data_IF_742476938204
#
_entry.id   IF_742476938204
#
_cell.length_a   1.000
_cell.length_b   1.000
_cell.length_c   1.000
_cell.angle_alpha   90.00
_cell.angle_beta   90.00
_cell.angle_gamma   90.00
#
_symmetry.space_group_name_H-M   'P 1'
#
loop_
_entity.id
_entity.type
_entity.pdbx_description
1 polymer ?
#
# COMPACT_ATOMS: atom_id res chain seq x y z
N UNK A 1 -43.57 13.75 -6.98
CA UNK A 1 -42.91 13.94 -8.13
C UNK A 1 -43.62 14.93 -8.99
N UNK A 2 -44.34 14.83 -10.04
CA UNK A 2 -44.60 15.30 -11.27
C UNK A 2 -45.30 16.54 -10.63
N UNK A 3 -46.14 16.80 -9.64
CA UNK A 3 -46.94 17.88 -9.04
C UNK A 3 -46.42 18.89 -7.81
N UNK A 4 -45.03 18.02 -7.63
CA UNK A 4 -44.92 19.01 -6.43
C UNK A 4 -43.29 19.13 -6.62
N UNK A 5 -42.68 18.61 -7.84
CA UNK A 5 -41.14 18.94 -8.19
C UNK A 5 -40.25 18.35 -7.12
N UNK A 6 -40.45 17.03 -6.58
CA UNK A 6 -39.35 16.78 -5.68
C UNK A 6 -38.51 15.90 -6.20
N UNK A 7 -37.26 16.83 -6.18
CA UNK A 7 -35.95 16.20 -6.18
C UNK A 7 -35.57 14.84 -5.31
N UNK A 8 -34.86 13.63 -6.08
CA UNK A 8 -34.28 12.79 -5.61
C UNK A 8 -33.11 13.02 -5.72
N UNK A 9 -32.46 12.46 -4.48
CA UNK A 9 -30.95 12.37 -4.12
C UNK A 9 -30.34 11.26 -4.16
N UNK A 10 -31.44 10.40 -4.16
CA UNK A 10 -30.75 9.05 -4.65
C UNK A 10 -29.41 8.31 -3.71
N UNK A 11 -30.16 9.06 -2.60
CA UNK A 11 -29.28 8.63 -1.08
C UNK A 11 -29.84 7.61 -0.82
N UNK A 12 -31.10 6.91 -0.92
CA UNK A 12 -31.59 5.33 -0.42
C UNK A 12 -31.15 4.22 -1.45
N UNK A 13 -31.02 3.38 -0.87
CA UNK A 13 -30.49 1.66 -0.79
C UNK A 13 -31.71 1.73 -2.19
N UNK A 14 -32.78 1.81 -2.40
CA UNK A 14 -34.39 1.20 -3.12
C UNK A 14 -34.36 2.26 -4.80
N UNK A 15 -33.65 3.96 -4.49
CA UNK A 15 -33.62 4.69 -5.41
C UNK A 15 -32.69 4.41 -6.63
N UNK A 16 -31.24 3.80 -5.46
CA UNK A 16 -29.96 2.92 -6.35
C UNK A 16 -30.13 2.24 -6.68
N UNK A 17 -31.15 0.88 -6.68
CA UNK A 17 -31.30 -0.62 -7.40
C UNK A 17 -32.41 -0.44 -8.74
N UNK A 18 -33.28 1.06 -8.25
CA UNK A 18 -34.30 1.14 -9.43
C UNK A 18 -33.38 1.79 -10.41
N UNK A 19 -32.63 2.40 -10.71
CA UNK A 19 -31.79 3.04 -11.72
C UNK A 19 -30.37 2.12 -11.59
N UNK A 20 -29.85 1.07 -10.97
CA UNK A 20 -29.15 0.04 -11.60
C UNK A 20 -28.09 0.70 -11.34
N UNK A 21 -27.58 1.80 -10.63
CA UNK A 21 -26.20 2.18 -9.53
C UNK A 21 -25.85 1.56 -8.16
N UNK A 22 -24.57 1.87 -7.67
CA UNK A 22 -24.09 0.92 -6.80
C UNK A 22 -24.88 1.72 -5.52
N UNK A 23 -25.70 0.62 -4.47
CA UNK A 23 -25.94 1.02 -3.47
C UNK A 23 -24.86 1.65 -2.64
N UNK A 24 -25.90 2.49 -1.64
CA UNK A 24 -24.86 2.75 -0.30
C UNK A 24 -24.45 1.95 0.62
N UNK A 25 -24.43 0.99 0.53
CA UNK A 25 -24.42 0.01 1.91
C UNK A 25 -23.39 -1.28 1.28
N UNK A 26 -22.88 -1.95 1.88
CA UNK A 26 -21.22 -2.70 1.75
C UNK A 26 -20.39 -2.32 1.02
N UNK A 27 -20.21 -2.78 0.05
CA UNK A 27 -19.05 -2.29 -1.05
C UNK A 27 -19.37 -1.28 -1.97
N UNK A 28 -20.42 -0.59 -2.05
CA UNK A 28 -21.02 0.67 -2.52
C UNK A 28 -20.69 1.96 -2.13
N UNK A 29 -20.34 1.59 -0.41
CA UNK A 29 -19.39 2.58 0.20
C UNK A 29 -18.12 3.12 -0.18
N UNK A 30 -17.52 4.45 -0.34
CA UNK A 30 -16.74 4.80 -1.32
C UNK A 30 -15.55 4.34 0.00
N UNK A 31 -15.21 3.49 1.49
CA UNK A 31 -14.54 3.23 2.03
C UNK A 31 -14.36 1.95 1.51
N UNK A 32 -15.57 1.31 1.31
CA UNK A 32 -15.14 -0.40 0.89
C UNK A 32 -15.42 -0.64 -0.23
N UNK A 33 -15.38 0.25 -1.27
CA UNK A 33 -15.13 0.00 -2.65
C UNK A 33 -14.06 -0.57 -3.28
N UNK A 34 -12.88 -0.09 -3.06
CA UNK A 34 -11.44 0.04 -3.31
C UNK A 34 -10.91 -1.43 -2.81
N UNK A 35 -11.79 -1.66 -1.73
CA UNK A 35 -10.95 -3.24 -1.19
C UNK A 35 -10.74 -4.61 -2.41
N UNK A 36 -9.65 -4.79 -1.90
CA UNK A 36 -9.53 -6.11 -2.75
C UNK A 36 -9.70 -7.49 -1.54
N UNK A 37 -10.53 -8.64 -1.93
CA UNK A 37 -10.74 -9.76 -1.26
C UNK A 37 -9.00 -10.68 -1.25
N UNK A 38 -8.60 -10.21 -2.25
CA UNK A 38 -7.13 -10.93 -2.23
C UNK A 38 -6.04 -10.76 -0.98
N UNK A 39 -5.55 -11.78 -0.67
CA UNK A 39 -4.93 -11.59 0.79
C UNK A 39 -3.30 -10.82 0.06
N UNK A 40 -2.38 -9.99 0.56
CA UNK A 40 -1.20 -9.59 0.30
C UNK A 40 -0.30 -10.16 0.59
N UNK A 41 -0.22 -11.54 -0.65
CA UNK A 41 1.09 -12.40 -0.48
C UNK A 41 1.82 -12.41 -1.90
N UNK A 42 3.27 -12.73 -2.19
CA UNK A 42 3.84 -12.46 -3.20
C UNK A 42 3.60 -12.86 -4.24
N UNK A 43 2.50 -14.26 -4.35
CA UNK A 43 1.90 -15.09 -5.49
C UNK A 43 0.57 -14.08 -6.04
N UNK A 44 0.27 -13.01 -5.46
CA UNK A 44 -0.99 -12.55 -5.46
C UNK A 44 -0.98 -11.15 -6.09
N UNK A 45 0.77 -10.26 -5.90
CA UNK A 45 0.81 -8.95 -6.39
C UNK A 45 0.22 -8.30 -7.76
N UNK A 46 0.59 -9.63 -8.39
CA UNK A 46 0.37 -9.53 -9.92
C UNK A 46 -1.02 -9.25 -9.92
N UNK A 47 -2.27 -9.31 -8.83
CA UNK A 47 -4.03 -9.52 -8.72
C UNK A 47 -4.13 -8.34 -8.42
N UNK A 48 -3.47 -7.68 -7.31
CA UNK A 48 -3.80 -6.49 -6.53
C UNK A 48 -3.31 -5.13 -7.17
N UNK A 49 -2.81 -5.12 -8.01
CA UNK A 49 -1.98 -3.96 -8.97
C UNK A 49 -3.28 -3.80 -9.77
N UNK A 50 -4.36 -2.89 -9.73
CA UNK A 50 -5.42 -2.49 -9.91
C UNK A 50 -5.60 -2.30 -11.10
N UNK A 51 -4.30 -1.48 -11.48
CA UNK A 51 -4.48 -0.47 -13.06
C UNK A 51 -2.83 -0.69 -13.84
N UNK A 52 -3.32 -0.65 -15.36
CA UNK A 52 -1.88 -0.42 -15.87
C UNK A 52 -1.38 1.45 -15.56
N UNK A 53 -1.86 2.08 -15.03
CA UNK A 53 -1.84 3.43 -14.96
C UNK A 53 -0.90 3.05 -13.77
N UNK A 54 -1.06 2.50 -12.82
CA UNK A 54 0.50 2.55 -11.41
C UNK A 54 1.43 2.23 -11.42
N UNK A 55 1.92 1.43 -12.69
CA UNK A 55 3.10 0.33 -12.99
C UNK A 55 3.76 1.58 -12.65
N UNK A 56 4.81 1.76 -12.41
CA UNK A 56 5.72 3.43 -12.63
C UNK A 56 6.22 3.76 -13.65
N UNK A 57 5.51 4.30 -14.87
CA UNK A 57 6.34 4.14 -16.16
C UNK A 57 7.22 5.35 -16.08
N UNK A 58 8.28 5.07 -16.36
CA UNK A 58 9.84 5.90 -15.97
C UNK A 58 9.76 7.42 -17.16
N UNK A 59 9.32 8.13 -16.12
CA UNK A 59 8.97 9.40 -16.47
C UNK A 59 10.45 10.60 -17.44
N UNK A 60 11.42 9.89 -17.10
CA UNK A 60 12.85 10.44 -17.94
C UNK A 60 13.67 8.99 -18.19
N UNK A 61 14.46 9.55 -18.90
CA UNK A 61 15.65 8.26 -19.62
C UNK A 61 16.26 8.02 -18.58
N UNK A 62 16.72 8.89 -17.54
CA UNK A 62 17.82 8.29 -16.33
C UNK A 62 17.02 7.43 -15.69
N UNK A 63 15.39 7.88 -15.20
CA UNK A 63 14.92 6.76 -14.15
C UNK A 63 14.63 5.39 -15.27
N UNK A 64 14.83 5.48 -16.55
CA UNK A 64 14.67 4.45 -17.46
C UNK A 64 16.10 3.55 -17.39
N UNK A 65 17.30 4.09 -17.64
CA UNK A 65 18.32 3.74 -17.30
C UNK A 65 18.82 3.14 -15.77
N UNK A 66 18.39 3.70 -15.03
CA UNK A 66 18.50 3.40 -13.21
C UNK A 66 17.59 1.73 -13.43
N UNK A 67 16.29 1.89 -13.92
CA UNK A 67 15.97 0.39 -14.06
C UNK A 67 16.32 -0.81 -14.82
N UNK A 68 17.07 -0.37 -15.69
CA UNK A 68 17.65 -1.18 -16.73
C UNK A 68 18.49 -1.98 -16.53
N UNK A 69 19.56 -0.96 -15.79
CA UNK A 69 20.55 -1.39 -14.94
C UNK A 69 20.48 -1.79 -13.38
N UNK A 70 19.90 -2.19 -13.08
CA UNK A 70 19.17 -2.04 -11.60
C UNK A 70 19.90 -3.94 -11.06
N UNK A 71 20.74 -3.89 -10.61
CA UNK A 71 21.25 -5.40 -9.90
C UNK A 71 20.41 -5.45 -8.71
N UNK A 72 19.72 -6.54 -8.58
CA UNK A 72 18.83 -6.88 -7.40
C UNK A 72 20.21 -7.25 -5.98
N UNK A 73 21.26 -8.22 -6.67
CA UNK A 73 22.33 -8.67 -5.79
C UNK A 73 23.17 -7.42 -5.07
N UNK A 74 23.51 -6.82 -5.94
CA UNK A 74 24.10 -5.49 -5.34
C UNK A 74 23.62 -4.56 -4.39
N UNK A 75 22.46 -4.31 -4.88
CA UNK A 75 21.31 -3.33 -3.75
C UNK A 75 21.12 -4.48 -2.37
N UNK A 76 21.28 -5.21 -2.71
CA UNK A 76 20.96 -5.86 -0.79
C UNK A 76 22.20 -6.41 -0.71
N UNK A 77 23.23 -6.25 -1.16
CA UNK A 77 24.76 -6.41 -0.83
C UNK A 77 25.19 -5.15 0.23
N UNK A 78 24.70 -3.87 -0.68
CA UNK A 78 24.71 -2.38 -0.13
C UNK A 78 24.07 -2.12 1.02
N UNK A 79 22.67 -2.94 1.33
CA UNK A 79 22.12 -2.46 2.40
C UNK A 79 22.02 -3.40 3.50
N UNK A 80 22.82 -4.93 3.22
CA UNK A 80 23.28 -5.43 4.43
C UNK A 80 24.75 -5.09 5.14
N UNK A 81 25.58 -4.24 3.89
CA UNK A 81 26.77 -3.61 4.62
C UNK A 81 26.05 -2.58 5.12
N UNK A 82 25.20 -1.63 5.04
CA UNK A 82 25.07 -0.11 6.25
C UNK A 82 24.03 -0.86 7.59
N UNK A 83 23.06 -1.56 6.90
CA UNK A 83 22.69 -2.44 8.27
C UNK A 83 23.70 -2.86 9.94
N UNK A 84 24.22 -3.81 8.75
CA UNK A 84 25.61 -4.34 9.43
C UNK A 84 26.53 -3.14 10.58
N UNK A 85 26.92 -1.88 9.79
CA UNK A 85 27.36 -0.44 10.38
C UNK A 85 26.66 0.13 11.33
N UNK A 86 25.19 0.52 11.22
CA UNK A 86 24.37 0.83 11.97
C UNK A 86 23.89 -0.22 13.24
N UNK A 87 23.90 -1.35 13.09
CA UNK A 87 23.93 -2.62 14.26
C UNK A 87 25.22 -2.09 15.27
N UNK A 88 26.71 -2.50 14.57
CA UNK A 88 27.84 -1.79 15.40
C UNK A 88 27.59 -0.11 16.17
N UNK A 89 27.62 0.36 15.45
CA UNK A 89 27.08 1.68 16.02
C UNK A 89 26.07 1.69 17.29
N UNK A 90 24.83 0.96 17.28
CA UNK A 90 24.16 0.83 18.60
C UNK A 90 24.85 -0.26 19.85
N UNK A 91 25.82 -1.12 19.24
CA UNK A 91 26.48 -2.51 20.35
C UNK A 91 27.66 -1.20 21.12
N UNK A 92 28.13 -0.25 20.54
CA UNK A 92 29.00 0.49 21.23
C UNK A 92 28.68 1.39 22.14
N UNK A 93 27.66 1.66 22.46
CA UNK A 93 26.69 2.08 24.04
C UNK A 93 26.23 1.51 25.29
N UNK A 94 27.15 0.15 25.00
CA UNK A 94 26.79 -0.67 26.52
C UNK A 94 27.87 -1.05 27.10
N UNK A 95 28.69 0.64 27.54
CA UNK A 95 29.57 0.08 28.71
C UNK A 95 29.11 0.59 30.12
N UNK A 96 27.71 0.31 30.57
CA UNK A 96 27.53 0.08 31.78
C UNK A 96 27.53 -1.30 32.50
N UNK A 97 28.45 -1.70 33.08
CA UNK A 97 29.31 -2.85 33.74
C UNK A 97 28.46 -2.74 35.57
N UNK A 98 27.58 -2.96 35.82
CA UNK A 98 27.58 -3.60 36.93
C UNK A 98 26.96 -4.72 37.19
N UNK A 99 27.58 -5.99 37.20
CA UNK A 99 26.90 -7.07 38.11
C UNK A 99 26.39 -6.68 39.63
N UNK A 100 25.90 -6.64 40.16
CA UNK A 100 25.40 -6.94 41.65
C UNK A 100 25.92 -8.26 41.98
N UNK A 101 26.87 -8.93 43.01
CA UNK A 101 26.96 -10.18 42.98
C UNK A 101 26.00 -10.95 44.33
N UNK A 102 25.65 -12.17 43.92
CA UNK A 102 24.77 -12.77 44.53
C UNK A 102 25.41 -12.65 46.18
N UNK A 103 24.24 -12.36 46.85
CA UNK A 103 24.19 -12.83 48.54
C UNK A 103 23.02 -13.22 48.84
#
# INVERSE_FOLDING_TARGET
>A
AAVKGKVDYLDGLKENVIIGGLIPAGTGVKRYRDISAVPVVEENLPLLVKTADEVPVPTSERERELIENYDPEEAQAEAEAEAAESAADLLADDDLFILPSDD
#
